data_IF_686893250636
#
_entry.id   IF_686893250636
#
_cell.length_a   1.000
_cell.length_b   1.000
_cell.length_c   1.000
_cell.angle_alpha   90.00
_cell.angle_beta   90.00
_cell.angle_gamma   90.00
#
_symmetry.space_group_name_H-M   'P 1'
#
loop_
_entity.id
_entity.type
_entity.pdbx_description
1 polymer ?
#
# COMPACT_ATOMS: atom_id res chain seq x y z
N UNK A 1 -25.80 -12.63 -11.00
CA UNK A 1 -26.14 -13.17 -9.72
C UNK A 1 -25.12 -12.02 -8.69
N UNK A 2 -26.09 -11.62 -7.74
CA UNK A 2 -26.12 -9.95 -6.91
C UNK A 2 -24.47 -11.05 -6.07
N UNK A 3 -23.71 -10.29 -5.61
CA UNK A 3 -22.63 -10.87 -4.63
C UNK A 3 -22.94 -11.07 -3.65
N UNK A 4 -22.29 -11.88 -2.32
CA UNK A 4 -22.66 -12.87 -0.98
C UNK A 4 -22.11 -11.37 -0.21
N UNK A 5 -21.45 -10.89 -0.53
CA UNK A 5 -21.50 -9.25 0.71
C UNK A 5 -22.37 -8.30 0.48
N UNK A 6 -23.11 -8.36 -0.70
CA UNK A 6 -24.35 -7.60 -1.09
C UNK A 6 -23.52 -5.76 -1.99
N UNK A 7 -22.63 -6.02 -1.68
CA UNK A 7 -21.60 -4.71 -2.58
C UNK A 7 -22.00 -4.39 -3.94
N UNK A 8 -22.68 -3.46 -4.41
CA UNK A 8 -22.76 -3.66 -5.98
C UNK A 8 -21.60 -3.73 -6.91
N UNK A 9 -20.55 -3.38 -6.25
CA UNK A 9 -19.12 -3.69 -7.40
C UNK A 9 -18.70 -4.74 -6.51
N UNK A 10 -19.20 -5.79 -6.17
CA UNK A 10 -18.16 -7.36 -6.03
C UNK A 10 -19.21 -8.31 -7.02
N UNK A 11 -18.29 -9.19 -6.95
CA UNK A 11 -18.63 -10.46 -7.71
C UNK A 11 -17.78 -11.26 -6.76
N UNK A 12 -18.86 -12.78 -6.21
CA UNK A 12 -18.30 -14.08 -5.88
C UNK A 12 -17.60 -14.60 -7.46
N UNK A 13 -16.14 -14.93 -7.37
CA UNK A 13 -15.33 -15.61 -7.96
C UNK A 13 -14.82 -17.44 -7.09
N UNK A 14 -15.65 -18.54 -7.74
CA UNK A 14 -14.87 -19.50 -7.06
C UNK A 14 -14.19 -20.08 -8.32
N UNK A 15 -12.86 -20.48 -7.84
CA UNK A 15 -11.78 -20.96 -8.94
C UNK A 15 -11.45 -22.56 -8.01
N UNK A 16 -11.57 -23.45 -8.64
CA UNK A 16 -11.80 -25.07 -8.42
C UNK A 16 -10.67 -25.26 -9.03
N UNK A 17 -9.91 -26.18 -8.60
CA UNK A 17 -8.69 -26.93 -9.09
C UNK A 17 -9.28 -28.29 -9.74
N UNK A 18 -9.09 -27.98 -10.87
CA UNK A 18 -10.03 -29.60 -11.67
C UNK A 18 -9.03 -30.94 -11.78
N UNK A 19 -7.57 -31.10 -11.25
CA UNK A 19 -7.15 -31.90 -11.68
C UNK A 19 -7.07 -33.40 -10.56
N UNK A 20 -8.21 -33.53 -9.82
CA UNK A 20 -8.55 -35.07 -9.46
C UNK A 20 -10.25 -34.87 -9.40
N UNK A 21 -10.61 -33.91 -10.73
CA UNK A 21 -12.03 -34.12 -11.08
C UNK A 21 -12.30 -35.04 -12.11
N UNK A 22 -12.97 -36.26 -11.66
CA UNK A 22 -13.31 -37.13 -12.56
C UNK A 22 -14.49 -36.96 -13.52
N UNK A 23 -15.43 -35.96 -13.42
CA UNK A 23 -16.14 -35.69 -14.34
C UNK A 23 -16.89 -33.98 -14.26
N UNK A 24 -16.95 -33.60 -15.20
CA UNK A 24 -17.78 -31.77 -15.29
C UNK A 24 -19.21 -31.62 -16.40
N UNK A 25 -20.34 -31.70 -15.89
CA UNK A 25 -21.18 -31.34 -16.22
C UNK A 25 -21.31 -29.57 -16.37
N UNK A 26 -21.91 -29.09 -17.34
CA UNK A 26 -22.64 -27.95 -17.84
C UNK A 26 -23.79 -27.96 -17.68
N UNK A 27 -24.22 -27.13 -16.34
CA UNK A 27 -25.94 -27.21 -15.88
C UNK A 27 -26.35 -26.40 -16.55
N UNK A 28 -25.80 -25.11 -16.95
CA UNK A 28 -26.22 -23.98 -17.82
C UNK A 28 -25.07 -23.30 -18.61
N UNK A 29 -25.15 -23.03 -19.32
CA UNK A 29 -24.58 -21.90 -20.54
C UNK A 29 -25.32 -20.44 -20.44
N UNK A 30 -24.61 -19.15 -20.29
CA UNK A 30 -25.20 -17.99 -20.96
C UNK A 30 -24.70 -17.70 -21.80
N UNK A 31 -25.76 -17.95 -22.78
CA UNK A 31 -25.52 -17.38 -24.46
C UNK A 31 -25.23 -15.93 -24.62
N UNK A 32 -26.00 -15.41 -23.91
CA UNK A 32 -26.26 -14.31 -24.13
C UNK A 32 -25.06 -13.35 -24.19
N UNK A 33 -24.71 -12.17 -24.53
CA UNK A 33 -23.50 -11.03 -24.99
C UNK A 33 -23.17 -10.58 -23.53
N UNK A 34 -22.00 -10.89 -22.94
CA UNK A 34 -22.48 -9.95 -21.74
C UNK A 34 -22.33 -8.13 -22.02
N UNK A 35 -22.90 -7.68 -20.91
CA UNK A 35 -23.06 -6.10 -20.95
C UNK A 35 -21.55 -5.72 -21.18
N UNK A 36 -21.00 -4.67 -22.04
CA UNK A 36 -19.94 -4.06 -22.06
C UNK A 36 -19.05 -4.15 -20.39
N UNK A 37 -17.94 -3.96 -20.46
CA UNK A 37 -17.03 -4.16 -19.36
C UNK A 37 -17.42 -2.23 -19.01
N UNK A 38 -17.34 -2.09 -18.07
CA UNK A 38 -17.29 -0.64 -17.41
C UNK A 38 -15.70 -0.15 -18.10
N UNK A 39 -15.69 0.65 -18.67
CA UNK A 39 -14.03 1.73 -18.43
C UNK A 39 -13.71 1.64 -17.72
N UNK A 40 -12.39 1.16 -17.77
CA UNK A 40 -11.84 1.53 -16.37
C UNK A 40 -10.71 2.91 -16.64
N UNK A 41 -10.44 3.42 -15.81
CA UNK A 41 -9.36 4.53 -15.66
C UNK A 41 -8.20 4.54 -15.44
N UNK A 42 -7.92 4.24 -16.79
CA UNK A 42 -5.87 3.60 -16.53
C UNK A 42 -5.06 4.33 -15.96
N UNK A 43 -5.24 5.21 -16.20
CA UNK A 43 -4.54 6.68 -15.52
C UNK A 43 -4.42 6.22 -13.93
N UNK A 44 -5.41 6.14 -13.34
CA UNK A 44 -5.75 5.94 -11.67
C UNK A 44 -5.41 4.81 -11.25
N UNK A 45 -5.50 3.48 -12.12
CA UNK A 45 -4.38 2.56 -12.25
C UNK A 45 -2.89 2.37 -12.18
N UNK A 46 -2.33 3.23 -13.13
CA UNK A 46 -1.38 3.35 -13.11
C UNK A 46 -0.65 3.93 -12.73
N UNK A 47 -1.23 5.05 -11.57
CA UNK A 47 -0.69 6.00 -10.52
C UNK A 47 -0.66 4.85 -8.99
N UNK A 48 -1.90 3.68 -9.14
CA UNK A 48 -1.96 3.07 -7.95
C UNK A 48 -0.60 2.36 -7.87
N UNK A 49 -0.36 1.12 -9.21
CA UNK A 49 0.52 0.47 -9.28
C UNK A 49 1.99 1.10 -9.00
N UNK A 50 2.11 2.41 -9.39
CA UNK A 50 3.36 2.89 -9.48
C UNK A 50 3.43 3.74 -8.14
N UNK A 51 3.00 3.82 -6.81
CA UNK A 51 2.80 4.02 -5.34
C UNK A 51 3.04 2.71 -4.73
N UNK A 52 2.39 1.73 -4.88
CA UNK A 52 2.76 0.43 -4.47
C UNK A 52 3.55 -0.52 -4.81
N UNK A 53 4.44 0.43 -5.64
CA UNK A 53 5.69 -0.75 -6.02
C UNK A 53 7.06 0.66 -5.32
N UNK A 54 6.45 1.69 -5.31
CA UNK A 54 7.66 2.86 -4.46
C UNK A 54 7.48 2.09 -2.82
N UNK A 55 6.20 2.44 -2.18
CA UNK A 55 6.41 1.81 -0.79
C UNK A 55 6.77 0.42 -0.91
N UNK A 56 6.69 -0.47 -1.44
CA UNK A 56 7.19 -1.65 -1.18
C UNK A 56 8.90 -1.79 -1.61
N UNK A 57 9.33 -0.93 -2.37
CA UNK A 57 10.90 -0.69 -2.76
C UNK A 57 11.31 0.01 -1.25
N UNK A 58 10.70 0.86 -1.11
CA UNK A 58 11.01 2.19 0.19
C UNK A 58 11.08 0.89 1.51
N UNK A 59 9.98 -0.24 1.53
CA UNK A 59 9.92 -1.00 2.66
C UNK A 59 11.19 -1.94 2.80
N UNK A 60 11.40 -2.69 1.55
CA UNK A 60 12.92 -3.68 1.14
C UNK A 60 13.76 -2.85 1.86
N UNK A 61 14.01 -1.92 0.91
CA UNK A 61 15.20 -1.07 1.38
C UNK A 61 15.49 -0.53 2.84
N UNK A 62 14.55 -0.01 3.40
CA UNK A 62 14.50 -0.01 5.22
C UNK A 62 15.13 -1.53 5.89
N UNK A 63 14.41 -2.73 5.41
CA UNK A 63 14.88 -3.86 5.88
C UNK A 63 16.72 -4.23 5.79
N UNK A 64 17.09 -3.63 4.42
CA UNK A 64 18.17 -3.87 3.78
C UNK A 64 19.09 -3.29 4.40
N UNK A 65 18.58 -2.19 4.94
CA UNK A 65 19.41 -1.34 5.69
C UNK A 65 19.72 -1.34 7.00
N UNK A 66 18.68 -2.39 7.50
CA UNK A 66 19.10 -3.00 8.86
C UNK A 66 18.55 -1.58 9.86
N UNK A 67 17.25 -1.14 9.89
CA UNK A 67 16.62 -0.45 10.34
C UNK A 67 15.52 -0.72 11.13
N UNK A 68 15.42 -0.85 12.70
CA UNK A 68 14.63 -1.72 13.57
C UNK A 68 13.08 -1.55 12.89
N UNK A 69 12.92 -2.50 13.83
CA UNK A 69 11.51 -2.96 13.61
C UNK A 69 10.31 -1.44 14.05
N UNK A 70 10.84 -1.19 15.24
CA UNK A 70 10.05 0.36 15.51
C UNK A 70 10.45 1.80 14.53
N UNK A 71 11.47 1.70 13.82
CA UNK A 71 12.07 3.18 12.90
C UNK A 71 11.34 2.47 11.66
N UNK A 72 11.08 1.24 11.34
CA UNK A 72 10.36 0.89 9.93
C UNK A 72 8.53 1.33 10.61
N UNK A 73 7.99 1.29 11.62
CA UNK A 73 6.87 1.34 11.76
C UNK A 73 6.82 2.90 11.77
N UNK A 74 7.26 3.51 12.50
CA UNK A 74 7.71 4.73 12.93
C UNK A 74 7.78 5.68 11.39
N UNK A 75 8.09 5.34 10.36
CA UNK A 75 8.22 5.54 9.17
C UNK A 75 6.79 5.11 8.32
N UNK A 76 6.45 3.86 8.70
CA UNK A 76 4.82 3.78 8.00
C UNK A 76 3.86 4.44 8.53
N UNK A 77 3.92 5.10 9.93
CA UNK A 77 2.84 5.78 10.73
C UNK A 77 2.86 7.56 10.05
N UNK A 78 4.27 8.03 9.69
CA UNK A 78 4.39 8.92 9.45
C UNK A 78 3.77 9.34 7.69
N UNK A 79 4.72 8.31 6.99
CA UNK A 79 3.97 7.94 5.71
C UNK A 79 2.43 8.16 5.11
N UNK A 80 1.88 7.66 6.67
CA UNK A 80 0.11 7.49 6.07
C UNK A 80 -0.22 9.30 6.24
N UNK A 81 0.51 9.90 6.92
CA UNK A 81 -0.06 11.39 7.26
C UNK A 81 0.20 12.28 6.21
N UNK A 82 1.93 12.34 6.30
CA UNK A 82 3.04 13.24 5.46
C UNK A 82 3.07 12.32 4.54
N UNK A 83 2.82 12.56 3.36
CA UNK A 83 3.39 11.65 2.14
C UNK A 83 4.82 12.08 1.47
N UNK A 84 5.44 13.73 1.89
CA UNK A 84 6.61 14.01 1.85
C UNK A 84 7.36 13.73 3.01
N UNK A 85 7.72 12.13 2.78
CA UNK A 85 8.74 11.12 3.73
C UNK A 85 9.51 10.53 3.15
N UNK A 86 10.91 10.42 3.24
CA UNK A 86 11.58 9.64 2.58
C UNK A 86 13.38 9.07 3.31
N UNK A 87 13.41 7.83 3.19
CA UNK A 87 14.35 7.12 3.78
C UNK A 87 15.77 8.46 3.31
N UNK A 88 16.53 8.03 4.13
CA UNK A 88 18.04 8.74 3.73
C UNK A 88 19.14 7.97 4.56
N UNK A 89 19.90 6.70 4.14
CA UNK A 89 20.56 5.34 4.90
C UNK A 89 19.58 4.71 5.88
N UNK A 90 19.39 5.33 7.22
CA UNK A 90 18.89 5.20 8.47
C UNK A 90 18.33 6.07 8.83
N UNK A 91 18.02 7.27 8.55
CA UNK A 91 17.19 8.23 9.12
C UNK A 91 15.62 8.34 8.18
N UNK A 92 15.02 9.07 8.47
CA UNK A 92 13.37 9.63 8.08
C UNK A 92 14.00 10.96 7.32
N UNK A 93 13.65 11.05 6.93
CA UNK A 93 13.63 12.58 6.54
C UNK A 93 12.33 12.77 5.57
N UNK A 94 11.73 14.39 6.47
CA UNK A 94 10.19 14.56 6.79
C UNK A 94 10.24 15.63 6.16
N UNK A 95 9.33 16.16 4.99
CA UNK A 95 9.50 17.88 4.46
C UNK A 95 10.91 18.29 3.86
N UNK A 96 11.81 17.32 4.14
CA UNK A 96 13.20 17.69 3.60
C UNK A 96 13.86 18.82 4.98
N UNK A 97 12.77 19.14 5.88
CA UNK A 97 13.41 19.85 7.09
C UNK A 97 13.38 19.28 8.33
N UNK A 98 12.54 18.00 8.16
CA UNK A 98 12.92 17.39 10.07
C UNK A 98 13.51 16.09 9.46
N UNK A 99 14.38 15.51 9.77
CA UNK A 99 15.40 14.32 10.14
C UNK A 99 14.83 13.74 11.31
N UNK A 100 14.68 11.98 11.65
CA UNK A 100 14.38 11.57 12.64
C UNK A 100 15.57 10.61 12.40
N UNK A 101 16.65 10.21 13.42
CA UNK A 101 17.77 9.37 13.68
C UNK A 101 17.56 8.08 14.52
N UNK A 102 17.57 6.98 14.16
CA UNK A 102 17.96 6.16 15.28
C UNK A 102 18.53 6.65 16.65
N UNK A 103 17.74 5.82 17.51
CA UNK A 103 16.94 5.04 17.73
C UNK A 103 15.64 5.55 17.59
N UNK A 104 15.15 6.26 16.93
CA UNK A 104 14.07 6.74 16.57
C UNK A 104 13.22 7.46 17.64
N UNK A 105 13.72 7.62 18.60
CA UNK A 105 12.77 8.62 19.70
C UNK A 105 12.82 10.11 19.63
N UNK A 106 11.59 10.92 20.46
CA UNK A 106 11.36 12.65 20.04
C UNK A 106 12.35 13.02 19.97
N UNK A 107 13.32 12.97 21.04
CA UNK A 107 14.48 13.76 21.27
C UNK A 107 15.98 13.45 20.12
N UNK A 108 15.52 12.41 19.14
CA UNK A 108 16.27 11.90 17.66
C UNK A 108 15.67 12.62 16.94
N UNK A 109 14.77 13.49 17.08
CA UNK A 109 14.21 14.16 15.80
C UNK A 109 14.88 15.70 15.65
N UNK A 110 15.82 16.31 14.64
CA UNK A 110 16.69 17.52 14.62
C UNK A 110 15.85 17.95 13.15
N UNK A 111 15.92 19.34 13.45
CA UNK A 111 14.88 20.00 12.26
C UNK A 111 15.05 21.33 12.75
N UNK A 112 14.78 22.19 11.61
CA UNK A 112 14.99 24.28 12.01
C UNK A 112 13.53 23.92 13.16
N UNK A 113 13.49 24.66 13.62
CA UNK A 113 12.81 25.21 15.01
C UNK A 113 11.25 25.83 14.42
N UNK A 114 10.36 25.37 14.31
CA UNK A 114 8.89 25.84 13.78
C UNK A 114 7.84 24.91 13.69
N UNK A 115 7.30 24.71 12.84
CA UNK A 115 5.64 23.83 12.91
C UNK A 115 6.14 22.74 12.60
N UNK A 116 7.04 22.48 11.43
CA UNK A 116 6.79 21.11 10.54
C UNK A 116 7.92 20.39 12.30
N UNK A 117 8.53 20.76 13.00
CA UNK A 117 9.45 19.88 14.10
C UNK A 117 8.48 19.62 14.63
N UNK A 118 7.46 20.49 15.37
CA UNK A 118 6.42 20.51 16.55
C UNK A 118 5.53 19.34 16.17
N UNK A 119 5.34 19.01 14.84
CA UNK A 119 4.40 18.16 14.42
C UNK A 119 4.63 17.00 14.02
N UNK A 120 5.63 16.92 13.95
CA UNK A 120 6.15 15.65 13.50
C UNK A 120 6.51 14.76 15.28
N UNK A 121 7.15 15.72 16.60
CA UNK A 121 6.91 15.54 17.75
C UNK A 121 6.11 15.04 18.75
N UNK A 122 4.69 15.86 18.02
CA UNK A 122 3.37 14.95 18.28
C UNK A 122 2.87 13.53 18.53
#
# INVERSE_FOLDING_TARGET
CPSTSGKPNHADILLLNLQYVSDVEVLNDRTQTPPPLASLNIGKLASRARSEKEEKMSQAYAISAGVSVDGQQLFQTIHKTIKDCKWQEKNIIVMEEVVISPPYQVENCKGKEGSALSHVRK
#
